data_IF_920879027596
#
_entry.id   IF_920879027596
#
_cell.length_a   1.000
_cell.length_b   1.000
_cell.length_c   1.000
_cell.angle_alpha   90.00
_cell.angle_beta   90.00
_cell.angle_gamma   90.00
#
_symmetry.space_group_name_H-M   'P 1'
#
loop_
_entity.id
_entity.type
_entity.pdbx_description
1 polymer ?
#
# COMPACT_ATOMS: atom_id res chain seq x y z
N UNK A 1 -14.85 25.40 -8.96
CA UNK A 1 -14.53 24.63 -10.44
C UNK A 1 -14.43 25.60 -11.27
N UNK A 2 -13.22 26.39 -11.46
CA UNK A 2 -13.36 27.59 -12.26
C UNK A 2 -13.48 27.38 -13.68
N UNK A 3 -13.25 26.19 -14.20
CA UNK A 3 -13.51 25.78 -15.71
C UNK A 3 -15.22 26.06 -16.03
N UNK A 4 -16.03 25.42 -15.06
CA UNK A 4 -17.39 25.69 -15.28
C UNK A 4 -17.77 27.36 -15.51
N UNK A 5 -17.20 28.21 -14.94
CA UNK A 5 -17.43 29.96 -14.71
C UNK A 5 -16.85 29.93 -15.88
N UNK A 6 -15.98 29.61 -16.51
CA UNK A 6 -15.67 30.07 -17.76
C UNK A 6 -16.12 29.47 -18.86
N UNK A 7 -16.70 28.30 -18.59
CA UNK A 7 -16.97 27.70 -19.88
C UNK A 7 -18.66 27.95 -20.37
N UNK A 8 -19.84 28.70 -19.04
CA UNK A 8 -21.19 29.18 -19.05
C UNK A 8 -21.58 27.15 -19.33
N UNK A 9 -21.23 26.37 -19.07
CA UNK A 9 -22.08 25.14 -19.26
C UNK A 9 -22.65 24.51 -18.00
N UNK A 10 -24.34 24.37 -18.86
CA UNK A 10 -25.36 23.83 -17.72
C UNK A 10 -24.13 22.36 -17.35
N UNK A 11 -24.49 22.00 -16.04
CA UNK A 11 -23.13 20.90 -15.46
C UNK A 11 -24.41 19.49 -15.46
N UNK A 12 -25.31 19.72 -16.19
CA UNK A 12 -26.78 18.30 -16.29
C UNK A 12 -26.47 17.76 -17.42
N UNK A 13 -25.45 18.74 -18.61
CA UNK A 13 -25.73 18.62 -20.00
C UNK A 13 -24.23 17.27 -20.28
N UNK A 14 -24.76 16.61 -21.35
CA UNK A 14 -24.03 15.14 -21.31
C UNK A 14 -22.76 15.52 -21.70
N UNK A 15 -22.29 16.67 -22.86
CA UNK A 15 -21.01 16.80 -23.12
C UNK A 15 -20.33 17.01 -22.18
N UNK A 16 -20.62 18.09 -20.60
CA UNK A 16 -19.74 18.39 -19.72
C UNK A 16 -19.37 17.43 -18.93
N UNK A 17 -19.92 15.99 -18.71
CA UNK A 17 -19.83 14.90 -18.04
C UNK A 17 -18.96 13.92 -18.80
N UNK A 18 -18.92 14.11 -19.94
CA UNK A 18 -18.32 13.52 -20.72
C UNK A 18 -16.38 13.93 -20.45
N UNK A 19 -16.64 15.34 -20.70
CA UNK A 19 -15.43 16.10 -20.32
C UNK A 19 -14.77 15.80 -19.36
N UNK A 20 -15.66 15.65 -18.07
CA UNK A 20 -15.29 15.99 -16.94
C UNK A 20 -14.93 14.54 -16.31
N UNK A 21 -15.55 12.88 -16.94
CA UNK A 21 -14.87 11.72 -17.47
C UNK A 21 -13.58 11.60 -17.41
N UNK A 22 -13.47 12.50 -18.81
CA UNK A 22 -12.53 12.45 -19.71
C UNK A 22 -11.05 12.81 -18.68
N UNK A 23 -11.45 13.71 -17.98
CA UNK A 23 -9.96 14.34 -17.18
C UNK A 23 -10.60 13.33 -15.51
N UNK A 24 -11.19 12.64 -15.28
CA UNK A 24 -11.23 12.14 -14.07
C UNK A 24 -10.39 10.68 -14.94
N UNK A 25 -10.42 9.95 -15.58
CA UNK A 25 -9.95 9.25 -16.20
C UNK A 25 -8.17 9.20 -15.98
N UNK A 26 -7.82 10.77 -16.67
CA UNK A 26 -6.13 11.27 -16.49
C UNK A 26 -5.82 11.37 -15.41
N UNK A 27 -6.84 11.65 -14.33
CA UNK A 27 -6.31 11.50 -12.80
C UNK A 27 -6.18 10.86 -12.32
N UNK A 28 -6.93 9.54 -12.75
CA UNK A 28 -7.21 8.26 -12.24
C UNK A 28 -6.15 7.38 -12.52
N UNK A 29 -5.42 7.70 -14.24
CA UNK A 29 -4.15 7.18 -14.70
C UNK A 29 -2.94 7.30 -13.83
N UNK A 30 -3.16 8.52 -13.64
CA UNK A 30 -1.64 9.45 -12.63
C UNK A 30 -2.01 8.65 -11.15
N UNK A 31 -3.29 8.18 -10.48
CA UNK A 31 -3.01 7.39 -9.41
C UNK A 31 -2.64 6.32 -9.41
N UNK A 32 -2.53 5.45 -10.29
CA UNK A 32 -2.29 4.43 -10.49
C UNK A 32 -0.96 4.22 -10.90
N UNK A 33 -0.09 5.07 -11.32
CA UNK A 33 1.00 5.15 -11.95
C UNK A 33 2.09 5.51 -10.56
N UNK A 34 1.46 6.22 -9.52
CA UNK A 34 1.86 6.71 -8.47
C UNK A 34 2.17 5.03 -7.20
N UNK A 35 1.09 5.02 -7.50
CA UNK A 35 0.84 3.82 -6.09
C UNK A 35 1.60 2.29 -6.95
N UNK A 36 2.00 2.14 -8.47
CA UNK A 36 2.52 1.38 -8.81
C UNK A 36 3.54 1.53 -8.74
N UNK A 37 4.24 2.81 -8.75
CA UNK A 37 5.76 2.96 -8.82
C UNK A 37 6.39 2.85 -7.14
N UNK A 38 4.88 2.93 -5.87
CA UNK A 38 5.33 2.51 -5.00
C UNK A 38 5.70 1.30 -4.36
N UNK A 39 4.92 0.67 -4.56
CA UNK A 39 4.87 -0.81 -4.92
C UNK A 39 5.87 -1.78 -5.76
N UNK A 40 6.11 -1.10 -6.90
CA UNK A 40 7.16 -1.37 -7.36
C UNK A 40 8.68 -1.18 -6.92
N UNK A 41 8.95 -0.43 -6.18
CA UNK A 41 9.81 -0.34 -5.31
C UNK A 41 10.51 -1.02 -3.91
N UNK A 42 9.08 -1.18 -3.27
CA UNK A 42 8.82 -2.40 -2.37
C UNK A 42 9.25 -3.60 -2.77
N UNK A 43 8.51 -4.17 -4.06
CA UNK A 43 9.04 -5.15 -4.64
C UNK A 43 11.08 -5.41 -4.74
N UNK A 44 11.13 -4.41 -5.58
CA UNK A 44 12.76 -4.25 -5.52
C UNK A 44 13.84 -4.36 -4.35
N UNK A 45 13.18 -3.65 -3.03
CA UNK A 45 14.14 -3.88 -2.32
C UNK A 45 13.29 -4.88 -1.02
N UNK A 46 12.54 -5.48 -1.58
CA UNK A 46 12.06 -6.78 -0.80
C UNK A 46 12.68 -8.38 -1.96
N UNK A 47 12.91 -7.55 -3.21
CA UNK A 47 13.77 -8.93 -3.73
C UNK A 47 15.26 -9.57 -3.18
N UNK A 48 15.62 -10.81 -2.97
CA UNK A 48 16.28 -11.40 -1.93
C UNK A 48 17.50 -11.43 -3.01
N UNK A 49 17.23 -11.65 -4.37
CA UNK A 49 18.19 -11.45 -5.48
C UNK A 49 19.37 -10.40 -5.39
N UNK A 50 18.67 -9.14 -5.06
CA UNK A 50 19.33 -7.65 -5.45
C UNK A 50 19.89 -7.62 -4.37
N UNK A 51 19.94 -8.18 -3.44
CA UNK A 51 20.97 -8.10 -1.98
C UNK A 51 20.81 -6.48 -1.82
N UNK A 52 19.67 -6.16 -1.39
CA UNK A 52 19.14 -4.31 -1.30
C UNK A 52 19.81 -4.44 0.37
N UNK A 53 20.66 -3.46 0.81
CA UNK A 53 20.64 -2.41 1.97
C UNK A 53 19.46 -2.95 2.80
N UNK A 54 19.70 -3.54 4.55
CA UNK A 54 18.51 -3.51 5.25
C UNK A 54 17.61 -1.88 5.16
N UNK A 55 16.50 -1.80 4.75
CA UNK A 55 15.56 -0.95 5.47
C UNK A 55 15.25 -1.03 6.73
N UNK A 56 15.00 -1.81 7.66
CA UNK A 56 14.40 -2.43 8.78
C UNK A 56 14.87 -3.49 9.39
N UNK A 57 15.17 -2.98 10.88
CA UNK A 57 15.83 -4.21 11.58
C UNK A 57 14.46 -4.43 12.42
N UNK A 58 15.01 -5.87 12.82
CA UNK A 58 13.95 -5.90 14.09
C UNK A 58 15.15 -7.34 14.94
N UNK A 59 14.95 -6.71 16.23
CA UNK A 59 15.82 -7.55 17.49
C UNK A 59 15.30 -8.50 18.18
N UNK A 60 15.72 -9.87 18.11
CA UNK A 60 15.46 -10.81 18.91
C UNK A 60 15.97 -10.71 20.83
N UNK A 61 15.26 -10.17 21.49
CA UNK A 61 15.82 -9.97 23.24
C UNK A 61 15.59 -11.44 24.04
N UNK A 62 16.16 -11.41 24.87
CA UNK A 62 16.00 -12.35 25.86
C UNK A 62 15.02 -11.44 26.97
N UNK A 63 13.91 -11.70 27.09
CA UNK A 63 13.15 -11.14 28.49
C UNK A 63 12.36 -12.55 28.71
N UNK A 64 13.47 -12.22 30.25
CA UNK A 64 13.03 -13.68 31.21
C UNK A 64 11.62 -14.00 31.60
N UNK A 65 11.23 -15.05 31.11
CA UNK A 65 11.61 -16.37 30.58
C UNK A 65 12.03 -16.64 29.39
N UNK A 66 10.74 -15.23 28.77
CA UNK A 66 10.98 -15.63 26.87
C UNK A 66 11.77 -15.22 25.99
N UNK A 67 12.11 -15.56 24.75
CA UNK A 67 12.61 -14.76 23.76
C UNK A 67 11.64 -13.81 23.04
N UNK A 68 11.77 -12.66 22.72
CA UNK A 68 10.90 -11.93 21.94
C UNK A 68 11.44 -11.05 20.92
N UNK A 69 10.77 -10.92 19.93
CA UNK A 69 10.99 -10.15 18.69
C UNK A 69 10.80 -8.27 19.14
N UNK A 70 11.10 -7.47 19.06
CA UNK A 70 11.22 -6.20 18.71
C UNK A 70 11.78 -5.14 17.92
N UNK A 71 10.44 -5.02 16.99
CA UNK A 71 9.02 -4.74 16.74
C UNK A 71 8.78 -6.51 16.93
N UNK A 72 7.22 -7.03 16.91
CA UNK A 72 6.70 -7.64 17.23
C UNK A 72 6.20 -8.29 16.14
N UNK A 73 6.92 -9.66 15.70
CA UNK A 73 6.71 -10.54 14.32
C UNK A 73 5.09 -11.31 14.27
N UNK A 74 4.73 -11.27 15.56
CA UNK A 74 3.33 -12.32 15.40
C UNK A 74 2.11 -11.59 14.80
N UNK A 75 1.51 -12.11 13.98
CA UNK A 75 0.65 -11.77 13.07
C UNK A 75 -0.66 -10.52 13.10
N UNK A 76 -1.00 -10.97 14.15
CA UNK A 76 -1.83 -9.63 14.65
C UNK A 76 -1.12 -8.99 15.68
N UNK A 77 -0.12 -8.64 15.85
CA UNK A 77 0.28 -7.92 16.71
C UNK A 77 0.39 -6.23 16.18
N UNK A 78 -0.36 -5.32 16.94
CA UNK A 78 -0.57 -3.67 16.94
C UNK A 78 1.12 -3.41 17.14
N UNK A 79 1.12 -2.76 15.70
CA UNK A 79 2.42 -1.63 15.77
C UNK A 79 3.55 -2.68 15.56
N UNK A 80 3.55 -3.97 15.12
CA UNK A 80 4.18 -5.04 14.65
C UNK A 80 4.71 -4.90 13.22
N UNK A 81 6.09 -5.58 13.04
CA UNK A 81 6.70 -5.98 11.26
C UNK A 81 5.50 -6.09 10.46
N UNK A 82 4.56 -6.74 10.64
CA UNK A 82 3.72 -6.68 9.84
C UNK A 82 2.89 -5.61 9.04
N UNK A 83 2.40 -5.28 10.46
CA UNK A 83 1.33 -4.29 10.12
C UNK A 83 1.80 -3.07 10.01
N UNK A 84 2.85 -2.91 10.37
CA UNK A 84 3.86 -1.67 9.53
C UNK A 84 4.38 -1.45 8.20
N UNK A 85 4.51 -2.88 8.05
CA UNK A 85 4.36 -3.19 5.89
C UNK A 85 3.03 -2.77 5.68
N UNK A 86 2.07 -2.93 6.29
CA UNK A 86 0.79 -3.24 5.40
C UNK A 86 0.22 -1.62 5.51
N UNK A 87 0.61 -1.14 6.75
CA UNK A 87 0.35 0.31 6.65
C UNK A 87 1.00 1.50 5.90
N UNK A 88 2.59 1.20 5.63
CA UNK A 88 3.34 1.54 4.54
C UNK A 88 2.46 1.35 2.92
N UNK A 89 1.89 0.17 2.68
CA UNK A 89 1.16 -0.18 1.36
C UNK A 89 -0.38 0.75 1.39
N UNK A 90 -0.99 0.68 2.28
CA UNK A 90 -1.78 1.29 2.37
C UNK A 90 -1.91 2.96 2.25
N UNK A 91 -0.71 3.37 2.60
CA UNK A 91 -0.47 4.95 2.64
C UNK A 91 -0.14 5.51 1.16
N UNK A 92 0.49 4.71 0.58
CA UNK A 92 0.51 4.32 -0.98
C UNK A 92 -1.08 4.33 -1.44
N UNK A 93 -1.97 3.74 -1.53
CA UNK A 93 -2.94 3.48 -1.73
C UNK A 93 -4.11 5.07 -1.64
N UNK A 94 -3.80 5.45 0.14
CA UNK A 94 -4.67 6.59 0.12
C UNK A 94 -4.08 7.96 -0.35
N UNK A 95 -2.90 7.97 -1.14
CA UNK A 95 -2.35 9.37 -1.92
C UNK A 95 -4.03 9.55 -2.93
N UNK A 96 -4.66 8.46 -3.45
CA UNK A 96 -5.59 8.69 -4.50
C UNK A 96 -6.95 9.22 -3.37
N UNK A 97 -7.06 9.20 -2.23
CA UNK A 97 -8.29 9.97 -1.17
C UNK A 97 -7.91 11.41 -0.71
N UNK A 98 -6.56 11.75 -1.69
CA UNK A 98 -6.69 13.47 -1.11
C UNK A 98 -7.00 14.44 -2.22
N UNK A 99 -7.42 13.85 -3.17
CA UNK A 99 -8.00 14.40 -3.97
C UNK A 99 -9.68 14.65 -4.06
N UNK A 100 -10.20 15.51 -4.06
CA UNK A 100 -11.81 15.32 -4.20
C UNK A 100 -11.89 14.70 -5.81
N UNK A 101 -12.61 13.76 -6.13
CA UNK A 101 -13.23 13.31 -7.67
C UNK A 101 -13.36 14.17 -8.18
N UNK A 102 -13.40 14.55 -9.39
CA UNK A 102 -13.77 15.33 -10.53
C UNK A 102 -15.23 14.96 -10.95
N UNK A 103 -15.09 13.81 -11.44
CA UNK A 103 -16.51 13.22 -11.87
C UNK A 103 -17.46 12.04 -10.52
N UNK A 104 -18.12 13.62 -9.83
CA UNK A 104 -18.50 13.02 -8.56
C UNK A 104 -19.73 12.75 -8.94
N UNK A 105 -20.43 12.49 -10.23
CA UNK A 105 -21.64 11.40 -10.91
C UNK A 105 -21.07 10.50 -10.55
N UNK A 106 -20.50 9.71 -10.23
CA UNK A 106 -19.70 8.03 -10.65
C UNK A 106 -20.15 7.44 -9.12
N UNK A 107 -20.43 8.32 -8.07
CA UNK A 107 -20.56 7.91 -6.48
C UNK A 107 -19.60 7.61 -6.14
N UNK A 108 -18.26 7.75 -6.03
CA UNK A 108 -16.92 7.84 -5.10
C UNK A 108 -17.00 9.18 -4.83
N UNK A 109 -16.25 9.92 -3.93
CA UNK A 109 -15.67 10.74 -3.25
C UNK A 109 -14.16 11.30 -4.01
N UNK A 110 -13.85 10.14 -4.22
CA UNK A 110 -12.07 10.30 -4.33
C UNK A 110 -12.41 9.24 -5.17
N UNK A 111 -10.18 8.80 -5.65
CA UNK A 111 -9.92 8.25 -6.11
C UNK A 111 -10.31 6.85 -5.46
N UNK A 112 -9.75 6.80 -4.82
CA UNK A 112 -9.14 5.23 -3.96
C UNK A 112 -10.02 4.05 -3.95
N UNK A 113 -11.37 3.98 -3.84
CA UNK A 113 -11.55 3.04 -4.10
C UNK A 113 -11.26 2.26 -5.90
N UNK A 114 -11.35 2.93 -6.68
CA UNK A 114 -10.84 2.58 -7.81
C UNK A 114 -9.76 2.10 -7.63
N UNK A 115 -8.49 3.03 -7.55
CA UNK A 115 -7.32 2.24 -7.56
C UNK A 115 -6.95 0.70 -6.86
N UNK A 116 -7.72 0.51 -5.24
CA UNK A 116 -7.23 -0.44 -4.38
C UNK A 116 -8.28 -1.84 -5.41
N UNK A 117 -9.22 -1.50 -6.11
CA UNK A 117 -9.56 -2.31 -6.82
C UNK A 117 -8.93 -2.89 -8.20
N UNK A 118 -8.41 -2.23 -8.32
CA UNK A 118 -6.94 -2.79 -9.19
C UNK A 118 -6.28 -3.87 -9.30
N UNK A 119 -6.71 -4.91 -10.03
CA UNK A 119 -6.19 -6.69 -10.57
C UNK A 119 -4.51 -6.32 -10.45
N UNK A 120 -3.78 -5.27 -10.92
CA UNK A 120 -2.31 -5.42 -10.90
C UNK A 120 -2.14 -5.12 -9.73
N UNK A 121 -2.42 -4.15 -9.26
CA UNK A 121 -1.98 -3.62 -7.87
C UNK A 121 -1.82 -4.29 -7.03
N UNK A 122 -3.18 -4.94 -6.99
CA UNK A 122 -3.74 -6.11 -5.92
C UNK A 122 -2.50 -7.53 -5.56
N UNK A 123 -2.05 -7.73 -6.92
CA UNK A 123 -1.22 -8.85 -7.37
C UNK A 123 -0.02 -8.14 -6.60
N UNK A 124 0.19 -7.20 -6.71
CA UNK A 124 1.61 -6.88 -6.13
C UNK A 124 1.67 -6.74 -5.57
N UNK A 125 0.44 -5.95 -4.11
CA UNK A 125 0.64 -6.16 -3.22
C UNK A 125 0.34 -7.33 -2.30
N UNK A 126 -0.27 -8.55 -2.78
CA UNK A 126 -0.25 -9.73 -2.30
C UNK A 126 1.35 -10.80 -2.50
N UNK A 127 2.22 -10.05 -3.27
CA UNK A 127 3.73 -10.74 -3.76
C UNK A 127 4.54 -9.98 -2.29
N UNK A 128 4.38 -8.58 -2.24
CA UNK A 128 4.78 -7.82 -1.20
C UNK A 128 4.93 -8.87 0.29
N UNK A 129 3.35 -8.74 0.25
CA UNK A 129 3.01 -9.54 1.21
C UNK A 129 3.10 -11.24 1.66
N UNK A 130 3.31 -11.75 0.99
CA UNK A 130 3.68 -13.01 1.10
C UNK A 130 5.56 -13.04 1.08
N UNK A 131 6.10 -12.20 0.64
CA UNK A 131 7.66 -12.03 0.93
C UNK A 131 8.02 -12.12 2.49
N UNK A 132 7.40 -10.41 2.94
CA UNK A 132 6.78 -10.32 4.55
C UNK A 132 6.79 -11.64 5.31
N UNK A 133 5.73 -12.71 4.86
CA UNK A 133 5.38 -13.84 6.02
C UNK A 133 6.46 -14.73 5.64
N UNK A 134 7.27 -14.65 4.35
CA UNK A 134 8.36 -15.75 4.20
C UNK A 134 9.53 -15.07 5.40
N UNK A 135 9.56 -13.78 5.53
CA UNK A 135 10.66 -13.39 6.31
C UNK A 135 10.55 -13.49 7.71
N UNK A 136 9.11 -13.38 8.16
CA UNK A 136 8.85 -13.66 9.61
C UNK A 136 8.28 -15.21 10.46
N UNK A 137 8.54 -16.38 8.98
CA UNK A 137 8.48 -17.67 8.86
C UNK A 137 9.91 -17.92 9.39
N UNK A 138 11.28 -17.04 8.60
CA UNK A 138 12.65 -17.87 8.66
C UNK A 138 12.62 -16.95 10.57
N UNK A 139 12.30 -16.03 10.88
CA UNK A 139 12.53 -15.02 12.03
C UNK A 139 11.90 -16.02 12.79
N UNK A 140 11.04 -16.82 13.09
CA UNK A 140 10.30 -17.81 14.22
C UNK A 140 11.29 -19.04 13.70
N UNK A 141 11.76 -19.41 13.08
CA UNK A 141 12.63 -20.82 12.86
C UNK A 141 14.28 -20.22 13.62
N UNK A 142 14.71 -19.17 13.34
CA UNK A 142 15.91 -18.57 13.72
C UNK A 142 16.07 -18.91 15.60
N UNK A 143 14.42 -18.32 16.04
CA UNK A 143 14.10 -18.22 17.54
C UNK A 143 14.08 -19.68 18.17
N UNK A 144 13.05 -20.29 17.60
CA UNK A 144 13.14 -22.27 17.76
C UNK A 144 14.35 -22.44 17.83
N UNK A 145 15.42 -21.96 17.22
CA UNK A 145 16.76 -23.00 17.34
C UNK A 145 17.52 -22.79 18.56
N UNK A 146 17.07 -21.45 19.61
CA UNK A 146 17.36 -21.39 20.54
C UNK A 146 17.06 -22.67 21.73
N UNK A 147 15.66 -22.85 21.23
CA UNK A 147 15.33 -23.40 22.61
C UNK A 147 15.94 -24.59 22.92
N UNK A 148 16.83 -25.16 22.40
CA UNK A 148 18.09 -26.46 22.72
C UNK A 148 18.72 -25.45 23.92
N UNK A 149 18.90 -24.54 24.49
CA UNK A 149 18.94 -23.86 25.28
C UNK A 149 18.35 -23.02 26.65
N UNK A 150 17.26 -23.42 26.40
CA UNK A 150 15.93 -23.36 27.43
C UNK A 150 16.13 -24.72 28.41
#
# INVERSE_FOLDING_TARGET
NENKQYLEVDTNNDYWKAYVEYVDEIVTDGFYAIVQCDLDFFKEETNTKNNPDPLFQITLEVQPPDMVFTPSIEPNAPDGFADFVDNLINNSYKQASLITRLAAHLGHTDYQPDIQGMEQLLESRHEIQDRVQHVINKANEYQRSFDRYA
#
